data_IF_039398240190
#
_entry.id   IF_039398240190
#
_cell.length_a   1.000
_cell.length_b   1.000
_cell.length_c   1.000
_cell.angle_alpha   90.00
_cell.angle_beta   90.00
_cell.angle_gamma   90.00
#
_symmetry.space_group_name_H-M   'P 1'
#
loop_
_entity.id
_entity.type
_entity.pdbx_description
1 polymer ?
#
# COMPACT_ATOMS: atom_id res chain seq x y z
N UNK A 1 10.49 -3.27 1.32
CA UNK A 1 12.46 -3.42 2.26
C UNK A 1 11.86 -4.39 2.82
N UNK A 2 13.28 -5.13 3.05
CA UNK A 2 13.30 -6.38 3.91
C UNK A 2 14.59 -5.99 5.09
N UNK A 3 14.63 -4.95 5.07
CA UNK A 3 15.85 -4.55 6.13
C UNK A 3 15.47 -4.45 7.71
N UNK A 4 14.53 -4.79 8.26
CA UNK A 4 14.01 -4.87 9.51
C UNK A 4 13.57 -6.13 10.43
N UNK A 5 14.12 -7.43 9.69
CA UNK A 5 13.67 -8.62 10.31
C UNK A 5 12.50 -8.99 10.08
N UNK A 6 11.46 -9.91 10.86
CA UNK A 6 10.70 -10.76 10.60
C UNK A 6 9.10 -9.93 11.51
N UNK A 7 9.04 -8.29 11.63
CA UNK A 7 8.33 -8.00 12.33
C UNK A 7 7.60 -6.63 11.83
N UNK A 8 8.29 -5.78 10.65
CA UNK A 8 7.24 -5.13 9.91
C UNK A 8 5.83 -5.97 9.76
N UNK A 9 4.69 -5.09 9.67
CA UNK A 9 3.51 -5.46 9.39
C UNK A 9 2.76 -4.42 8.58
N UNK A 10 2.28 -4.33 7.57
CA UNK A 10 1.81 -3.01 6.79
C UNK A 10 0.30 -3.43 5.76
N UNK A 11 -0.39 -2.49 5.76
CA UNK A 11 -1.37 -2.92 4.42
C UNK A 11 -1.34 -1.61 3.24
N UNK A 12 -0.99 -1.60 2.54
CA UNK A 12 -0.92 -0.61 1.14
C UNK A 12 -2.41 -0.24 0.47
N UNK A 13 -3.02 0.53 0.93
CA UNK A 13 -4.11 1.22 0.10
C UNK A 13 -4.03 2.11 -1.00
N UNK A 14 -5.03 1.93 -1.76
CA UNK A 14 -4.95 3.03 -2.85
C UNK A 14 -6.74 3.88 -2.33
N UNK A 15 -6.77 5.20 -2.48
CA UNK A 15 -7.77 6.11 -2.41
C UNK A 15 -7.88 6.87 -3.59
N UNK A 16 -8.93 6.89 -4.45
CA UNK A 16 -9.55 7.51 -5.03
C UNK A 16 -10.76 8.48 -4.67
N UNK A 17 -10.23 9.92 -4.38
CA UNK A 17 -10.80 10.80 -3.05
C UNK A 17 -11.07 10.77 -2.06
N UNK A 18 -12.20 10.37 -1.58
CA UNK A 18 -12.93 10.03 -0.35
C UNK A 18 -13.69 8.21 -0.66
N UNK A 19 -12.93 7.84 -1.48
CA UNK A 19 -13.58 5.91 -1.77
C UNK A 19 -12.16 5.43 -1.96
N UNK A 20 -11.92 4.34 -0.67
CA UNK A 20 -10.20 3.02 -0.80
C UNK A 20 -10.74 2.30 -1.81
N UNK A 21 -10.48 2.32 -3.32
CA UNK A 21 -10.21 2.08 -4.88
C UNK A 21 -9.70 0.72 -4.48
N UNK A 22 -8.64 0.46 -3.52
CA UNK A 22 -7.87 -0.76 -3.55
C UNK A 22 -7.45 -0.75 -2.09
N UNK A 23 -7.27 -2.39 -1.55
CA UNK A 23 -6.19 -2.61 -0.55
C UNK A 23 -5.85 -4.10 -0.21
N UNK A 24 -4.25 -4.07 -0.07
CA UNK A 24 -3.24 -4.99 -0.26
C UNK A 24 -4.12 -6.65 0.47
N UNK A 25 -4.95 -5.82 1.96
CA UNK A 25 -4.53 -6.54 3.12
C UNK A 25 -3.47 -6.41 4.07
N UNK A 26 -3.22 -6.67 5.12
CA UNK A 26 -1.84 -7.28 6.19
C UNK A 26 -1.22 -7.72 5.01
N UNK A 27 0.07 -7.08 5.10
CA UNK A 27 1.10 -8.22 4.64
C UNK A 27 2.37 -7.92 5.83
N UNK A 28 3.17 -9.04 5.59
CA UNK A 28 4.48 -8.84 6.92
C UNK A 28 5.73 -9.06 5.93
N UNK A 29 6.90 -9.28 6.30
CA UNK A 29 8.25 -9.17 5.47
C UNK A 29 8.38 -10.55 4.71
N UNK A 30 7.26 -11.57 5.48
CA UNK A 30 7.55 -13.03 4.50
C UNK A 30 6.71 -13.27 3.77
N UNK A 31 6.27 -12.00 3.18
CA UNK A 31 5.03 -12.29 1.85
C UNK A 31 5.35 -11.18 0.97
N UNK A 32 5.79 -12.04 -0.44
CA UNK A 32 6.50 -11.60 -1.62
C UNK A 32 5.93 -10.38 -1.87
N UNK A 33 6.29 -9.21 -3.06
CA UNK A 33 6.16 -8.17 -3.55
C UNK A 33 4.64 -7.99 -3.93
N UNK A 34 3.50 -7.69 -3.52
CA UNK A 34 2.23 -8.20 -3.98
C UNK A 34 2.01 -6.63 -4.86
N UNK A 35 1.19 -7.28 -6.01
CA UNK A 35 0.75 -6.08 -7.18
C UNK A 35 -0.11 -5.39 -6.65
N UNK A 36 -0.48 -3.56 -6.56
CA UNK A 36 -2.11 -3.73 -6.49
C UNK A 36 -2.61 -2.73 -7.60
N UNK A 37 -3.99 -2.63 -8.16
CA UNK A 37 -4.20 -2.05 -9.21
C UNK A 37 -5.58 -1.38 -8.58
N UNK A 38 -6.23 -0.36 -8.99
CA UNK A 38 -6.91 0.58 -8.50
C UNK A 38 -7.51 1.56 -9.97
N UNK A 39 -9.15 1.44 -10.06
CA UNK A 39 -9.44 2.57 -10.91
C UNK A 39 -9.63 3.49 -10.28
N UNK A 40 -8.80 4.50 -11.07
CA UNK A 40 -8.98 6.00 -10.50
C UNK A 40 -9.85 7.37 -11.31
N UNK A 41 -10.51 6.98 -12.34
CA UNK A 41 -10.97 7.64 -13.16
C UNK A 41 -11.63 8.31 -12.58
N UNK A 42 -11.15 9.70 -13.06
CA UNK A 42 -12.19 10.92 -12.29
C UNK A 42 -12.09 11.21 -11.20
N UNK A 43 -10.92 10.88 -10.42
CA UNK A 43 -10.73 11.21 -9.38
C UNK A 43 -10.09 12.60 -8.85
N UNK A 44 -10.04 13.60 -8.51
CA UNK A 44 -9.55 14.58 -8.13
C UNK A 44 -7.87 14.59 -6.99
N UNK A 45 -8.04 13.66 -6.59
CA UNK A 45 -7.19 13.29 -5.71
C UNK A 45 -6.53 12.03 -5.10
N UNK A 46 -5.75 11.08 -5.87
CA UNK A 46 -5.61 9.69 -5.34
C UNK A 46 -4.06 9.54 -4.36
N UNK A 47 -4.97 9.44 -3.35
CA UNK A 47 -4.11 9.41 -2.00
C UNK A 47 -3.39 7.78 -1.82
N UNK A 48 -2.10 7.10 -1.74
CA UNK A 48 -1.57 6.41 -1.51
C UNK A 48 -0.91 6.15 -0.24
N UNK A 49 -1.26 4.77 0.31
CA UNK A 49 -1.61 4.79 2.16
C UNK A 49 -0.61 3.51 2.61
N UNK A 50 0.63 3.79 3.49
CA UNK A 50 0.72 2.75 3.96
C UNK A 50 0.03 3.17 5.35
N UNK A 51 -0.58 1.58 6.03
CA UNK A 51 -0.56 1.59 7.62
C UNK A 51 -0.12 0.91 8.40
N UNK A 52 0.05 0.78 9.56
CA UNK A 52 0.75 0.03 10.56
C UNK A 52 0.18 -1.46 10.97
N UNK A 53 -1.33 -1.67 10.03
CA UNK A 53 -1.80 -2.65 10.24
C UNK A 53 -1.85 -2.88 11.31
N UNK A 54 -2.45 -2.02 12.46
CA UNK A 54 -2.72 -2.18 13.57
C UNK A 54 -1.98 -2.68 15.16
N UNK A 55 -0.59 -3.15 14.88
CA UNK A 55 -0.03 -2.95 15.78
C UNK A 55 1.41 -2.13 15.28
N UNK A 56 0.92 -1.01 15.30
CA UNK A 56 2.01 0.37 15.40
C UNK A 56 3.64 0.21 14.02
N UNK A 57 3.46 1.43 14.06
CA UNK A 57 4.53 1.77 12.98
C UNK A 57 5.62 1.51 13.09
N UNK A 58 5.89 0.67 14.30
CA UNK A 58 7.65 0.23 14.45
C UNK A 58 7.72 -0.99 13.35
N UNK A 59 9.43 -0.98 12.97
CA UNK A 59 9.76 -1.73 11.61
C UNK A 59 8.96 -1.84 10.38
N UNK A 60 7.86 -0.67 10.08
CA UNK A 60 6.63 -0.51 9.16
C UNK A 60 7.53 0.01 7.96
N UNK A 61 8.49 -0.34 7.54
CA UNK A 61 8.98 -0.03 6.28
C UNK A 61 8.56 -0.58 4.82
N UNK A 62 7.79 0.29 4.20
CA UNK A 62 7.42 -0.17 2.79
C UNK A 62 7.88 1.13 1.74
N UNK A 63 7.40 0.22 0.17
CA UNK A 63 7.91 0.57 -0.54
C UNK A 63 6.64 0.40 -1.92
N UNK A 64 6.78 1.39 -2.51
CA UNK A 64 5.34 1.45 -3.67
C UNK A 64 6.57 1.35 -4.98
N UNK A 65 7.14 0.33 -5.22
CA UNK A 65 8.26 -0.01 -6.34
C UNK A 65 8.41 -0.02 -7.72
N UNK A 66 7.24 -0.18 -8.23
CA UNK A 66 6.79 0.46 -9.82
C UNK A 66 6.01 1.01 -10.02
N UNK A 67 5.15 2.23 -8.86
CA UNK A 67 4.27 3.24 -8.92
C UNK A 67 4.25 3.40 -10.44
N UNK A 68 2.58 3.26 -11.13
CA UNK A 68 2.41 4.04 -12.15
C UNK A 68 1.12 4.55 -12.14
N UNK A 69 0.95 5.86 -12.82
CA UNK A 69 -0.60 6.12 -13.46
C UNK A 69 -0.22 6.39 -14.82
N UNK A 70 -1.56 5.75 -15.33
CA UNK A 70 -1.75 5.62 -16.54
C UNK A 70 -3.56 6.42 -17.54
N UNK A 71 -3.20 6.91 -18.27
CA UNK A 71 -4.49 7.32 -18.84
C UNK A 71 -4.44 7.25 -20.26
N UNK A 72 -5.69 6.53 -20.73
CA UNK A 72 -6.61 5.94 -22.44
C UNK A 72 -7.33 7.55 -22.87
#
# INVERSE_FOLDING_TARGET
DDESGDKGTVAFEVWADETRAASTGTLTNADPARAVSADVSGADVVRLVVTDAGDGSGYDHADWADLRVTCT
#
